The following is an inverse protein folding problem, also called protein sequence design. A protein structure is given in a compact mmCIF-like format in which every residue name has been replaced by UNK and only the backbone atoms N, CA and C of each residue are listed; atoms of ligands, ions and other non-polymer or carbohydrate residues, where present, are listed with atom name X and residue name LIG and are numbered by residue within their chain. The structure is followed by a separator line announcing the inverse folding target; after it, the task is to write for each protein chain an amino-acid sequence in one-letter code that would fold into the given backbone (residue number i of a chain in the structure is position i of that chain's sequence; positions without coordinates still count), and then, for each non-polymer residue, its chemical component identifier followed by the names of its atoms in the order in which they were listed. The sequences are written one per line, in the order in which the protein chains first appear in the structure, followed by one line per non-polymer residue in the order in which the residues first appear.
data_IF_671849758843
#
_entry.id   IF_671849758843
#
_cell.length_a   1.000
_cell.length_b   1.000
_cell.length_c   1.000
_cell.angle_alpha   90.00
_cell.angle_beta   90.00
_cell.angle_gamma   90.00
#
_symmetry.space_group_name_H-M   'P 1'
#
loop_
_entity.id
_entity.type
_entity.pdbx_description
1 polymer ?
#
# COMPACT_ATOMS: atom_id res chain seq x y z
N UNK A 1 -43.08 24.46 -103.75
CA UNK A 1 -41.90 25.45 -103.70
C UNK A 1 -41.88 25.53 -102.27
N UNK A 2 -41.18 25.04 -101.59
CA UNK A 2 -40.53 24.40 -100.88
C UNK A 2 -40.69 23.81 -99.48
N UNK A 3 -41.12 22.45 -98.90
CA UNK A 3 -40.44 21.74 -98.43
C UNK A 3 -40.00 22.00 -96.81
N UNK A 4 -39.83 21.11 -96.00
CA UNK A 4 -39.12 21.11 -95.08
C UNK A 4 -40.11 21.57 -93.73
N UNK A 5 -39.93 21.03 -92.57
CA UNK A 5 -39.33 19.50 -92.06
C UNK A 5 -39.83 19.70 -91.21
N UNK A 6 -40.07 17.58 -90.57
CA UNK A 6 -40.76 16.90 -89.60
C UNK A 6 -39.38 17.30 -88.15
N UNK A 7 -39.05 17.46 -87.15
CA UNK A 7 -38.44 16.59 -86.58
C UNK A 7 -39.59 15.76 -85.62
N UNK A 8 -39.69 14.17 -85.87
CA UNK A 8 -38.66 13.37 -85.57
C UNK A 8 -38.05 12.99 -83.57
N UNK A 9 -38.86 12.64 -82.95
CA UNK A 9 -38.75 12.51 -81.79
C UNK A 9 -37.42 11.57 -81.51
N UNK A 10 -36.42 12.08 -80.08
CA UNK A 10 -35.38 11.40 -79.11
C UNK A 10 -36.06 11.81 -77.92
N UNK A 11 -36.92 10.50 -77.13
CA UNK A 11 -37.15 10.82 -76.18
C UNK A 11 -35.72 9.57 -75.29
N UNK A 12 -34.81 10.31 -74.77
CA UNK A 12 -34.00 9.53 -73.89
C UNK A 12 -34.56 9.19 -72.75
N UNK A 13 -34.73 7.28 -73.02
CA UNK A 13 -34.85 6.68 -71.50
C UNK A 13 -33.69 6.67 -71.43
N UNK A 14 -32.69 6.95 -70.70
CA UNK A 14 -31.68 6.92 -69.77
C UNK A 14 -31.03 7.18 -69.08
N UNK A 15 -31.95 7.37 -67.79
CA UNK A 15 -31.83 8.09 -66.19
C UNK A 15 -31.88 6.84 -65.25
N UNK A 16 -32.91 5.78 -65.36
CA UNK A 16 -33.55 5.15 -64.24
C UNK A 16 -32.47 4.26 -63.66
N UNK A 17 -31.64 3.70 -64.17
CA UNK A 17 -30.77 2.15 -64.43
C UNK A 17 -29.29 2.85 -63.54
N UNK A 18 -29.16 3.99 -63.56
CA UNK A 18 -27.74 4.23 -63.17
C UNK A 18 -28.17 4.81 -61.09
N UNK A 19 -29.26 5.40 -61.16
CA UNK A 19 -29.52 5.74 -59.69
C UNK A 19 -29.96 4.40 -58.69
N UNK A 20 -30.35 3.29 -59.20
CA UNK A 20 -30.57 2.63 -58.85
C UNK A 20 -29.43 1.27 -58.35
N UNK A 21 -28.68 1.45 -58.86
CA UNK A 21 -26.79 0.81 -58.64
C UNK A 21 -26.28 1.48 -57.67
N UNK A 22 -26.51 3.40 -57.56
CA UNK A 22 -25.63 3.99 -56.69
C UNK A 22 -26.18 3.83 -55.33
N UNK A 23 -27.19 3.99 -54.98
CA UNK A 23 -28.31 3.60 -53.60
C UNK A 23 -27.63 2.64 -53.15
N UNK A 24 -27.72 0.95 -53.64
CA UNK A 24 -27.19 0.03 -53.42
C UNK A 24 -25.90 -0.11 -52.89
N UNK A 25 -24.58 0.88 -53.08
CA UNK A 25 -23.92 0.80 -53.11
C UNK A 25 -22.98 1.69 -51.51
N UNK A 26 -24.07 2.90 -52.05
CA UNK A 26 -23.90 3.74 -50.80
C UNK A 26 -24.40 3.10 -49.71
N UNK A 27 -25.82 2.39 -49.63
CA UNK A 27 -25.93 1.45 -48.27
C UNK A 27 -25.41 0.10 -47.91
N UNK A 28 -24.51 -0.32 -48.50
CA UNK A 28 -23.36 -0.84 -48.23
C UNK A 28 -22.18 -0.29 -47.61
N UNK A 29 -21.68 0.43 -48.63
CA UNK A 29 -21.11 1.31 -47.48
C UNK A 29 -21.47 1.90 -46.45
N UNK A 30 -22.33 2.80 -45.47
CA UNK A 30 -23.07 2.81 -44.68
C UNK A 30 -23.27 1.43 -43.61
N UNK A 31 -23.64 0.35 -44.21
CA UNK A 31 -23.24 -0.79 -43.07
C UNK A 31 -22.06 -1.02 -42.69
N UNK A 32 -20.95 -1.17 -43.54
CA UNK A 32 -19.70 -0.87 -43.34
C UNK A 32 -19.12 -0.47 -42.39
N UNK A 33 -19.71 1.15 -42.65
CA UNK A 33 -18.81 1.76 -41.74
C UNK A 33 -19.51 1.74 -40.28
N UNK A 34 -21.28 1.42 -40.30
CA UNK A 34 -21.80 1.23 -39.17
C UNK A 34 -20.88 0.43 -38.41
N UNK A 35 -20.46 -1.12 -38.96
CA UNK A 35 -20.25 -2.09 -38.31
C UNK A 35 -18.70 -1.81 -38.36
N UNK A 36 -17.95 -0.87 -38.76
CA UNK A 36 -16.58 -0.70 -38.44
C UNK A 36 -16.34 0.17 -36.93
N UNK A 37 -17.53 1.06 -36.91
CA UNK A 37 -17.75 1.64 -35.79
C UNK A 37 -18.03 1.00 -34.65
N UNK A 38 -18.44 -0.45 -35.01
CA UNK A 38 -19.02 -0.72 -34.04
C UNK A 38 -18.04 -1.94 -33.43
N UNK A 39 -17.09 -2.42 -34.50
CA UNK A 39 -16.03 -3.21 -33.82
C UNK A 39 -15.20 -2.11 -33.04
N UNK A 40 -14.73 -1.20 -33.45
CA UNK A 40 -14.13 -0.03 -32.80
C UNK A 40 -14.14 -0.06 -31.47
N UNK A 41 -15.51 0.30 -30.91
CA UNK A 41 -15.90 0.64 -29.83
C UNK A 41 -16.10 -0.82 -29.33
N UNK A 42 -16.81 -1.53 -29.78
CA UNK A 42 -16.54 -3.20 -28.72
C UNK A 42 -14.59 -3.31 -28.54
N UNK A 43 -13.87 -3.13 -29.12
CA UNK A 43 -12.75 -3.49 -29.30
C UNK A 43 -11.97 -2.43 -27.82
N UNK A 44 -12.14 -1.06 -27.67
CA UNK A 44 -11.92 0.01 -26.98
C UNK A 44 -12.22 -0.64 -25.69
N UNK A 45 -13.90 -0.75 -25.35
CA UNK A 45 -14.12 -1.39 -24.08
C UNK A 45 -13.96 -3.04 -24.07
N UNK A 46 -13.20 -3.24 -24.47
CA UNK A 46 -13.13 -4.86 -24.21
C UNK A 46 -11.55 -4.61 -24.14
N UNK A 47 -10.39 -3.78 -24.48
CA UNK A 47 -9.05 -2.97 -24.11
C UNK A 47 -9.06 -2.76 -22.73
N UNK A 48 -9.85 -1.95 -22.23
CA UNK A 48 -10.33 -0.65 -20.77
C UNK A 48 -10.62 -2.67 -19.90
N UNK A 49 -11.58 -3.26 -20.09
CA UNK A 49 -11.90 -4.50 -19.05
C UNK A 49 -10.53 -4.92 -19.44
N UNK A 50 -9.83 -5.64 -20.45
CA UNK A 50 -8.68 -6.00 -19.99
C UNK A 50 -7.40 -5.70 -18.81
N UNK A 51 -7.43 -4.92 -19.70
CA UNK A 51 -6.55 -3.67 -18.59
C UNK A 51 -6.66 -3.69 -17.21
N UNK A 52 -8.31 -3.34 -16.66
CA UNK A 52 -8.77 -3.39 -15.22
C UNK A 52 -8.86 -5.07 -14.79
N UNK A 53 -9.31 -6.15 -15.94
CA UNK A 53 -8.92 -7.54 -15.54
C UNK A 53 -7.11 -7.80 -15.03
N UNK A 54 -6.57 -7.51 -15.67
CA UNK A 54 -5.02 -7.53 -15.39
C UNK A 54 -4.12 -6.95 -14.02
N UNK A 55 -5.37 -5.39 -13.77
CA UNK A 55 -4.49 -4.98 -12.47
C UNK A 55 -5.23 -6.06 -11.30
N UNK A 56 -5.77 -7.13 -11.71
CA UNK A 56 -6.51 -7.78 -10.53
C UNK A 56 -6.88 -7.15 -9.08
N UNK A 57 -7.90 -6.60 -9.73
CA UNK A 57 -8.82 -5.01 -8.14
C UNK A 57 -9.24 -6.04 -7.38
N UNK A 58 -8.69 -6.10 -6.33
CA UNK A 58 -9.38 -7.17 -5.24
C UNK A 58 -10.12 -6.25 -4.64
N UNK A 59 -11.73 -6.83 -4.64
CA UNK A 59 -12.95 -5.83 -4.14
C UNK A 59 -13.31 -6.26 -2.73
N UNK A 60 -12.69 -6.07 -1.96
CA UNK A 60 -12.75 -5.98 -0.23
C UNK A 60 -14.46 -5.49 -0.19
N UNK A 61 -14.79 -6.43 0.38
CA UNK A 61 -16.51 -6.43 0.77
C UNK A 61 -16.22 -6.19 1.93
N UNK A 62 -16.52 -5.43 2.92
CA UNK A 62 -16.32 -5.20 4.45
C UNK A 62 -17.81 -5.38 5.24
N UNK A 63 -17.92 -6.24 5.76
CA UNK A 63 -19.56 -6.51 6.09
C UNK A 63 -19.25 -6.48 7.52
N UNK A 64 -19.73 -5.88 8.45
CA UNK A 64 -19.81 -5.37 10.04
C UNK A 64 -20.50 -6.41 10.85
N UNK A 65 -19.86 -7.63 10.66
CA UNK A 65 -20.89 -8.34 11.67
C UNK A 65 -20.25 -8.40 13.48
N UNK A 66 -21.96 -8.38 14.32
CA UNK A 66 -21.26 -8.02 15.81
C UNK A 66 -21.43 -9.11 15.94
N UNK A 67 -19.89 -9.53 16.46
CA UNK A 67 -19.95 -10.74 16.99
C UNK A 67 -20.15 -10.81 18.63
N UNK A 68 -21.18 -11.48 19.22
CA UNK A 68 -21.56 -11.65 20.41
C UNK A 68 -20.31 -11.82 21.47
N UNK A 69 -18.98 -12.75 21.04
CA UNK A 69 -17.66 -13.33 21.66
C UNK A 69 -16.82 -12.15 21.02
N UNK A 70 -15.66 -11.69 21.27
CA UNK A 70 -14.69 -11.40 20.55
C UNK A 70 -13.59 -11.53 21.23
N UNK A 71 -12.65 -12.28 20.88
CA UNK A 71 -11.26 -12.85 20.88
C UNK A 71 -10.26 -11.72 21.75
N UNK A 72 -10.02 -11.79 23.02
CA UNK A 72 -9.15 -10.94 23.77
C UNK A 72 -7.61 -11.02 23.16
N UNK A 73 -6.82 -9.75 22.09
CA UNK A 73 -6.20 -10.03 21.86
C UNK A 73 -4.74 -10.00 22.80
N UNK A 74 -3.60 -10.88 22.61
CA UNK A 74 -2.64 -11.02 23.28
C UNK A 74 -2.02 -9.36 23.20
N UNK A 75 -1.91 -9.10 24.80
CA UNK A 75 -1.30 -7.66 25.33
C UNK A 75 0.04 -8.22 25.60
N UNK A 76 1.05 -7.51 24.99
CA UNK A 76 2.54 -7.95 25.34
C UNK A 76 2.98 -5.84 26.05
N UNK A 77 3.67 -6.04 26.70
CA UNK A 77 3.92 -4.98 27.83
C UNK A 77 5.69 -5.09 27.42
N UNK A 78 6.33 -3.75 26.98
CA UNK A 78 7.82 -3.99 27.35
C UNK A 78 7.81 -2.49 28.25
N UNK A 79 9.41 -2.42 29.05
CA UNK A 79 9.96 -1.79 29.45
C UNK A 79 10.25 -0.65 29.06
N UNK A 80 10.33 0.24 29.29
CA UNK A 80 10.80 1.81 28.37
C UNK A 80 12.10 1.07 28.59
N UNK A 81 12.75 0.80 29.96
CA UNK A 81 14.71 0.94 29.20
C UNK A 81 14.95 -0.64 29.35
N UNK A 82 15.31 -0.60 27.83
CA UNK A 82 15.79 -1.79 27.26
C UNK A 82 16.69 -2.77 27.80
N UNK A 83 17.71 -2.06 29.08
CA UNK A 83 18.71 -2.85 29.91
C UNK A 83 18.33 -2.52 31.27
N UNK A 84 18.95 -3.42 31.74
CA UNK A 84 18.72 -3.27 33.63
C UNK A 84 20.28 -3.03 34.05
N UNK A 85 20.01 -1.68 34.77
CA UNK A 85 21.42 -0.81 34.81
C UNK A 85 22.28 -1.32 36.29
N UNK A 86 21.51 -2.61 37.23
CA UNK A 86 22.24 -3.58 37.77
C UNK A 86 23.62 -4.96 37.06
N UNK A 87 23.04 -5.35 36.15
CA UNK A 87 23.60 -6.03 35.23
C UNK A 87 24.40 -5.61 33.99
N UNK A 88 24.16 -4.67 33.74
CA UNK A 88 25.09 -3.63 32.67
C UNK A 88 26.42 -3.44 33.46
N UNK A 89 26.13 -2.55 34.82
CA UNK A 89 27.13 -2.22 35.77
C UNK A 89 27.80 -3.52 36.34
N UNK A 90 27.17 -4.78 36.20
CA UNK A 90 27.64 -5.44 36.95
C UNK A 90 29.16 -6.60 35.43
N UNK A 91 28.94 -6.39 34.02
CA UNK A 91 29.06 -6.60 33.16
C UNK A 91 30.45 -5.65 32.53
N UNK A 92 30.29 -4.25 32.78
CA UNK A 92 30.84 -3.25 32.83
C UNK A 92 30.84 -2.21 33.55
N UNK A 93 32.09 -2.64 34.44
CA UNK A 93 32.42 -2.09 35.57
C UNK A 93 33.12 -0.43 35.28
N UNK A 94 33.34 -0.40 34.39
CA UNK A 94 34.68 0.54 34.17
C UNK A 94 33.48 2.02 33.88
N UNK A 95 32.37 1.57 32.90
CA UNK A 95 31.48 2.51 32.49
C UNK A 95 30.20 2.56 33.33
N UNK A 96 30.65 2.41 34.74
CA UNK A 96 29.71 2.79 35.25
C UNK A 96 30.18 3.50 36.63
N UNK A 97 29.84 4.47 37.16
CA UNK A 97 29.91 5.26 38.30
C UNK A 97 29.24 5.23 39.40
N UNK A 98 29.83 5.41 40.76
CA UNK A 98 29.10 5.61 41.86
C UNK A 98 28.81 7.08 41.89
N UNK A 99 27.53 7.60 41.47
CA UNK A 99 26.93 8.80 41.83
C UNK A 99 26.37 8.76 42.92
N UNK A 100 27.09 9.49 44.07
CA UNK A 100 25.70 10.38 44.92
C UNK A 100 24.44 10.84 43.96
N UNK A 101 23.44 10.32 44.60
CA UNK A 101 22.10 10.57 43.27
C UNK A 101 22.06 12.22 43.85
N UNK A 102 21.62 13.08 42.82
CA UNK A 102 21.28 14.59 43.19
C UNK A 102 20.02 14.03 43.91
N UNK A 103 19.61 14.82 44.90
CA UNK A 103 18.41 14.21 45.55
C UNK A 103 17.17 14.78 44.47
N UNK A 104 17.22 15.20 43.44
CA UNK A 104 16.16 15.40 42.27
C UNK A 104 15.89 14.54 41.17
N UNK A 105 16.87 13.63 41.33
CA UNK A 105 16.80 12.38 40.37
C UNK A 105 16.23 10.94 41.07
N UNK A 106 15.97 10.85 42.06
CA UNK A 106 15.19 10.16 42.82
C UNK A 106 14.18 10.61 43.24
N UNK A 107 13.84 11.98 43.20
CA UNK A 107 12.89 12.43 43.15
C UNK A 107 12.12 12.40 42.12
N UNK A 108 12.42 12.57 40.80
CA UNK A 108 11.80 12.04 39.69
C UNK A 108 11.87 10.47 38.95
N UNK A 109 12.36 10.02 40.00
CA UNK A 109 12.45 8.18 39.66
C UNK A 109 12.41 7.62 41.13
N UNK A 110 11.64 7.63 41.76
CA UNK A 110 11.79 7.65 43.03
C UNK A 110 11.67 5.30 42.82
N UNK A 111 11.42 4.72 41.92
CA UNK A 111 11.11 3.34 41.44
C UNK A 111 12.59 2.53 41.34
N UNK A 112 13.53 3.54 40.74
CA UNK A 112 14.91 3.26 40.82
C UNK A 112 15.93 3.09 41.87
N UNK A 113 15.35 4.22 42.71
CA UNK A 113 16.19 4.19 43.76
C UNK A 113 16.02 3.44 44.96
N UNK A 114 16.70 2.54 45.62
CA UNK A 114 16.28 1.90 46.98
C UNK A 114 15.79 2.82 47.90
N UNK A 115 14.61 2.59 48.72
CA UNK A 115 14.38 3.75 49.85
C UNK A 115 15.29 3.47 50.87
N UNK A 116 15.97 4.59 51.23
CA UNK A 116 17.00 5.33 51.77
C UNK A 116 18.75 4.73 51.46
N UNK A 117 18.79 5.16 49.89
CA UNK A 117 20.03 4.61 49.15
C UNK A 117 20.68 5.85 48.70
N UNK A 118 21.64 6.20 49.53
CA UNK A 118 22.31 7.18 49.08
C UNK A 118 23.25 7.62 47.60
N UNK A 119 23.55 6.66 47.67
CA UNK A 119 24.41 6.16 46.31
C UNK A 119 23.76 5.03 45.61
N UNK A 120 23.95 5.44 44.62
CA UNK A 120 23.91 4.34 43.79
C UNK A 120 24.20 3.77 42.07
N UNK A 121 24.82 3.02 41.85
CA UNK A 121 25.90 2.95 40.40
C UNK A 121 24.76 2.99 39.17
N UNK A 122 25.32 3.82 38.37
CA UNK A 122 24.76 4.17 37.14
C UNK A 122 25.79 4.12 35.57
N UNK A 123 25.30 3.87 34.49
CA UNK A 123 26.45 4.82 33.50
C UNK A 123 26.70 5.84 33.56
N UNK A 124 28.21 5.86 33.00
CA UNK A 124 28.74 7.53 33.67
C UNK A 124 28.29 8.38 32.22
N UNK A 125 27.97 7.24 31.05
CA UNK A 125 26.72 8.43 29.74
C UNK A 125 25.43 7.48 30.05
N UNK A 126 24.66 8.92 30.20
CA UNK A 126 23.03 8.19 29.70
C UNK A 126 23.25 7.92 27.81
N UNK A 127 23.16 7.13 27.96
CA UNK A 127 23.19 6.44 26.53
C UNK A 127 21.86 7.12 25.81
N UNK A 128 23.02 8.24 25.14
CA UNK A 128 21.87 9.04 24.16
C UNK A 128 21.81 7.95 23.14
N UNK A 129 20.94 7.26 22.98
CA UNK A 129 21.28 6.57 21.78
C UNK A 129 22.02 5.81 20.33
N UNK A 130 22.77 5.77 21.28
CA UNK A 130 24.06 5.40 20.24
C UNK A 130 25.20 4.22 21.48
N UNK A 131 24.46 3.13 20.99
CA UNK A 131 25.19 2.02 21.91
C UNK A 131 25.39 1.29 20.63
N UNK A 132 27.41 0.54 21.13
CA UNK A 132 27.72 -0.65 20.33
C UNK A 132 26.88 -1.98 19.77
N UNK A 133 26.97 -1.90 18.63
CA UNK A 133 26.36 -3.59 18.43
C UNK A 133 27.14 -4.58 19.42
N UNK A 134 28.23 -4.47 19.85
CA UNK A 134 28.92 -5.50 20.27
C UNK A 134 28.53 -5.75 21.92
N UNK A 135 28.42 -4.55 22.15
CA UNK A 135 27.41 -4.53 23.68
C UNK A 135 26.05 -5.23 23.57
N UNK A 136 25.02 -5.02 22.74
CA UNK A 136 24.30 -4.82 22.45
C UNK A 136 23.65 -6.67 22.70
N UNK A 137 24.69 -7.04 21.55
CA UNK A 137 24.99 -8.91 21.62
C UNK A 137 25.20 -9.62 22.46
N UNK A 138 26.11 -9.19 23.76
CA UNK A 138 26.47 -9.40 25.04
C UNK A 138 25.52 -9.31 25.85
N UNK A 139 24.32 -8.28 26.13
CA UNK A 139 23.08 -8.33 27.24
C UNK A 139 22.19 -9.16 26.57
N UNK A 140 21.93 -8.94 25.42
CA UNK A 140 20.55 -9.94 24.87
C UNK A 140 20.86 -11.23 24.67
N UNK A 141 22.25 -12.04 24.66
CA UNK A 141 22.64 -13.05 24.73
C UNK A 141 22.15 -13.81 26.51
N UNK A 142 22.70 -12.82 27.43
CA UNK A 142 22.42 -13.31 28.46
C UNK A 142 20.76 -12.75 29.18
N UNK A 143 20.16 -11.78 28.47
CA UNK A 143 18.81 -11.74 28.88
C UNK A 143 18.12 -12.79 28.28
N UNK A 144 18.55 -13.51 27.15
CA UNK A 144 17.81 -14.68 26.89
C UNK A 144 17.63 -15.96 27.61
N UNK A 145 18.97 -16.14 28.36
CA UNK A 145 19.55 -17.31 28.90
C UNK A 145 18.40 -16.45 30.26
N UNK A 146 17.95 -15.63 30.89
CA UNK A 146 17.74 -15.32 31.99
C UNK A 146 16.06 -15.60 32.25
N UNK A 147 15.51 -15.25 30.69
CA UNK A 147 13.86 -15.55 30.65
C UNK A 147 13.49 -17.07 30.77
N UNK A 148 14.94 -18.05 30.15
CA UNK A 148 14.73 -19.12 29.95
C UNK A 148 14.26 -20.16 31.73
N UNK A 149 15.54 -19.91 32.66
CA UNK A 149 15.78 -19.70 33.89
C UNK A 149 14.75 -19.81 34.84
N UNK A 150 13.31 -18.73 34.44
CA UNK A 150 12.34 -18.74 35.17
C UNK A 150 10.97 -19.39 35.76
N UNK A 151 10.69 -19.85 34.11
CA UNK A 151 9.83 -21.30 34.09
C UNK A 151 10.17 -22.62 34.46
#
# INVERSE_FOLDING_TARGET
MDAGALPSGHLDIKDENTSRSSNKKWFRLLKMSILACCLTGFGLQTAEFLDNFYKYPVVVSLEYERMDEFPIPAFTFCSKYWYNFKQYCQEFPDNCETTEYPKNFCNSNPKSCKRNATHGIMPTTFPDFYFDKNILKKLAYNSSMASFASN
#
